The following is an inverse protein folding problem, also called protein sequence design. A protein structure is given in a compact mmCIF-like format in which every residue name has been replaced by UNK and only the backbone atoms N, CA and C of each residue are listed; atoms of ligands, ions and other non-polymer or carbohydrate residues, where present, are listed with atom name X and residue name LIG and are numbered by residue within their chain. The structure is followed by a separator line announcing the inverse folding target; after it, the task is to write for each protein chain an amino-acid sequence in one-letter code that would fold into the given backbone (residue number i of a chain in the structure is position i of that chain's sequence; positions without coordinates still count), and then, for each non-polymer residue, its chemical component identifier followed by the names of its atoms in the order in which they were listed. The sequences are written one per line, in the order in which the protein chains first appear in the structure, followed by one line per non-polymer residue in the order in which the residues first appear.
data_IF_333763233722
#
_entry.id   IF_333763233722
#
_cell.length_a   1.000
_cell.length_b   1.000
_cell.length_c   1.000
_cell.angle_alpha   90.00
_cell.angle_beta   90.00
_cell.angle_gamma   90.00
#
_symmetry.space_group_name_H-M   'P 1'
#
loop_
_entity.id
_entity.type
_entity.pdbx_description
1 polymer ?
#
# COMPACT_ATOMS: atom_id res chain seq x y z
N UNK A 1 6.11 10.79 10.27
CA UNK A 1 6.10 11.66 9.39
C UNK A 1 6.94 13.38 9.75
N UNK A 2 7.47 13.93 9.05
CA UNK A 2 8.28 14.77 9.57
C UNK A 2 7.33 16.07 9.33
N UNK A 3 7.27 16.71 10.34
CA UNK A 3 6.28 18.13 10.65
C UNK A 3 6.45 18.99 9.78
N UNK A 4 5.68 19.77 8.66
CA UNK A 4 5.42 20.53 7.20
C UNK A 4 5.75 22.16 8.22
N UNK A 5 6.43 22.94 7.77
CA UNK A 5 6.53 24.21 8.27
C UNK A 5 5.80 25.45 7.68
N UNK A 6 6.10 25.54 5.88
CA UNK A 6 6.02 26.23 5.18
C UNK A 6 6.08 25.97 3.67
N UNK A 7 5.29 26.10 2.88
CA UNK A 7 5.03 25.80 1.36
C UNK A 7 5.00 26.96 0.05
N UNK A 8 6.34 27.16 -0.50
CA UNK A 8 6.62 28.45 -0.97
C UNK A 8 6.72 27.93 -2.64
N UNK A 9 6.51 28.50 -3.65
CA UNK A 9 6.73 28.61 -4.98
C UNK A 9 7.32 26.35 -5.38
N UNK A 10 6.42 25.58 -4.86
CA UNK A 10 6.81 24.56 -5.03
C UNK A 10 7.77 23.96 -4.19
N UNK A 11 8.52 24.81 -3.10
CA UNK A 11 9.49 24.49 -2.15
C UNK A 11 9.01 23.91 -1.12
N UNK A 12 8.90 22.41 -0.50
CA UNK A 12 8.13 22.18 1.07
C UNK A 12 9.25 22.12 2.11
N UNK A 13 9.38 22.98 3.34
CA UNK A 13 10.11 23.28 4.24
C UNK A 13 9.62 22.02 5.39
N UNK A 14 10.08 21.53 5.91
CA UNK A 14 9.69 20.70 7.00
C UNK A 14 10.84 20.31 7.91
N UNK A 15 10.24 19.66 9.21
CA UNK A 15 11.11 19.07 10.28
C UNK A 15 12.38 18.29 9.64
N UNK A 16 13.81 18.82 10.06
CA UNK A 16 14.86 17.77 9.93
C UNK A 16 14.37 16.85 11.03
N UNK A 17 14.67 15.38 10.23
CA UNK A 17 14.88 13.95 10.98
C UNK A 17 15.93 14.01 10.96
N UNK A 18 16.52 13.76 12.47
CA UNK A 18 18.25 13.52 12.90
C UNK A 18 17.92 12.23 13.04
N UNK A 19 19.92 11.38 12.95
CA UNK A 19 19.84 10.61 13.90
C UNK A 19 20.82 10.83 15.12
N UNK A 20 20.83 9.33 16.04
CA UNK A 20 21.09 9.49 17.46
C UNK A 20 22.42 10.65 17.97
N UNK A 21 23.26 11.04 16.75
CA UNK A 21 24.26 11.80 16.67
C UNK A 21 23.90 13.54 16.47
N UNK A 22 22.52 13.31 16.34
CA UNK A 22 21.99 14.49 15.81
C UNK A 22 22.24 15.39 14.30
N UNK A 23 23.02 14.60 13.41
CA UNK A 23 23.51 14.09 11.85
C UNK A 23 21.61 14.01 11.41
N UNK A 24 22.01 14.47 10.13
CA UNK A 24 20.71 14.24 8.95
C UNK A 24 20.65 12.64 9.37
N UNK A 25 18.92 11.72 9.47
CA UNK A 25 18.95 10.62 9.20
C UNK A 25 19.23 9.87 8.10
N UNK A 26 20.62 8.76 7.55
CA UNK A 26 20.41 8.74 6.79
C UNK A 26 19.04 7.62 6.27
N UNK A 27 19.12 7.25 4.75
CA UNK A 27 18.34 6.18 4.52
C UNK A 27 18.29 4.83 5.01
N UNK A 28 17.48 4.23 5.23
CA UNK A 28 17.19 2.63 5.05
C UNK A 28 17.91 1.90 4.28
N UNK A 29 18.14 2.37 3.31
CA UNK A 29 19.11 1.52 2.27
C UNK A 29 20.60 1.63 2.17
N UNK A 30 20.92 2.64 2.61
CA UNK A 30 22.07 3.33 3.47
C UNK A 30 22.68 2.20 4.71
N UNK A 31 21.95 1.17 5.66
CA UNK A 31 21.86 1.18 6.87
C UNK A 31 22.45 -0.84 6.61
N UNK A 32 23.28 -1.01 7.92
CA UNK A 32 23.12 -2.10 7.92
C UNK A 32 22.30 -3.26 8.95
N UNK A 33 21.38 -4.21 8.77
CA UNK A 33 20.75 -4.14 10.21
C UNK A 33 21.35 -6.13 10.55
N UNK A 34 20.80 -6.23 12.20
CA UNK A 34 21.06 -7.84 12.89
C UNK A 34 19.29 -8.16 12.15
N UNK A 35 19.21 -9.54 12.34
CA UNK A 35 18.12 -9.78 11.96
C UNK A 35 16.83 -9.22 13.41
N UNK A 36 17.49 -9.08 14.23
CA UNK A 36 16.36 -8.42 15.29
C UNK A 36 16.25 -7.16 14.96
N UNK A 37 17.43 -6.26 14.90
CA UNK A 37 16.76 -5.32 14.10
C UNK A 37 15.83 -4.79 13.05
N UNK A 38 15.93 -6.12 12.04
CA UNK A 38 15.42 -6.19 10.71
C UNK A 38 13.38 -6.30 10.89
N UNK A 39 13.42 -7.37 12.32
CA UNK A 39 12.41 -7.52 12.36
C UNK A 39 11.49 -6.40 13.30
N UNK A 40 12.37 -5.95 14.45
CA UNK A 40 11.64 -4.52 15.07
C UNK A 40 11.25 -3.24 14.03
N UNK A 41 12.33 -2.61 12.61
CA UNK A 41 12.36 -2.39 12.07
C UNK A 41 10.68 -1.82 11.19
N UNK A 42 10.97 -3.27 10.57
CA UNK A 42 9.34 -3.87 9.89
C UNK A 42 8.14 -3.94 10.79
N UNK A 43 8.42 -4.65 11.74
CA UNK A 43 6.96 -4.33 12.41
C UNK A 43 6.78 -2.73 12.39
N UNK A 44 7.67 -1.99 13.39
CA UNK A 44 7.34 -0.74 12.81
C UNK A 44 6.98 0.01 11.76
N UNK A 45 7.31 -0.17 10.73
CA UNK A 45 7.15 0.51 9.13
C UNK A 45 5.41 -0.29 9.06
N UNK A 46 5.32 -1.85 9.00
CA UNK A 46 3.91 -1.62 9.47
C UNK A 46 2.65 -1.59 10.15
N UNK A 47 2.92 -1.06 10.96
CA UNK A 47 2.52 -0.18 11.72
C UNK A 47 1.71 1.17 11.38
N UNK A 48 3.31 1.49 10.39
CA UNK A 48 2.90 3.36 10.03
C UNK A 48 2.18 3.01 8.73
N UNK A 49 2.16 2.11 8.04
CA UNK A 49 1.57 1.51 6.82
C UNK A 49 0.04 1.84 7.22
N UNK A 50 -0.39 1.08 8.26
CA UNK A 50 -1.80 1.05 9.16
C UNK A 50 -2.34 1.83 9.23
N UNK A 51 -1.29 3.20 9.89
CA UNK A 51 -1.85 4.49 10.04
C UNK A 51 -1.94 5.44 9.00
N UNK A 52 -1.41 5.39 8.13
CA UNK A 52 -1.62 6.16 6.86
C UNK A 52 -2.76 5.57 6.23
N UNK A 53 -2.80 4.38 6.18
CA UNK A 53 -3.81 3.40 5.73
C UNK A 53 -5.48 3.86 6.65
N UNK A 54 -5.20 3.73 7.80
CA UNK A 54 -6.61 4.48 8.96
C UNK A 54 -7.40 6.29 8.46
N UNK A 55 -5.60 6.73 8.54
CA UNK A 55 -5.77 8.32 8.13
C UNK A 55 -6.32 8.15 6.11
N UNK A 56 -6.82 7.23 5.71
CA UNK A 56 -7.39 7.39 3.92
C UNK A 56 -6.44 7.94 3.24
N UNK A 57 -5.01 7.34 3.68
CA UNK A 57 -3.88 7.11 2.73
C UNK A 57 -2.56 5.99 2.51
N UNK A 58 -2.76 6.26 1.20
CA UNK A 58 -1.68 4.86 0.05
C UNK A 58 -0.49 5.51 0.05
N UNK A 59 0.59 5.17 0.54
CA UNK A 59 1.88 5.71 0.27
C UNK A 59 2.23 6.04 -1.36
N UNK A 60 1.88 4.69 -1.96
CA UNK A 60 1.94 5.04 -3.48
C UNK A 60 3.41 4.54 -3.95
N UNK A 61 4.21 4.67 -3.17
CA UNK A 61 5.60 4.61 -3.51
C UNK A 61 6.88 4.40 -2.51
N UNK A 62 6.08 3.33 -1.73
CA UNK A 62 6.93 3.01 -0.60
C UNK A 62 8.13 1.95 -0.90
N UNK A 63 9.11 2.56 -0.57
CA UNK A 63 10.45 1.36 -0.23
C UNK A 63 11.32 1.81 0.58
N UNK A 64 12.98 1.24 0.51
CA UNK A 64 14.05 1.88 1.51
C UNK A 64 14.63 2.68 0.89
N UNK A 65 14.05 3.78 -0.06
CA UNK A 65 14.69 4.81 -0.43
C UNK A 65 14.10 5.86 0.07
N UNK A 66 12.34 5.83 0.81
CA UNK A 66 11.66 6.88 1.30
C UNK A 66 11.88 6.16 2.38
N UNK A 67 12.31 5.70 3.12
CA UNK A 67 12.32 5.69 4.54
C UNK A 67 13.73 6.43 5.66
N UNK A 68 13.94 7.14 6.19
CA UNK A 68 14.85 7.78 6.85
C UNK A 68 15.01 6.64 8.38
N UNK A 69 16.13 6.81 9.08
CA UNK A 69 16.62 5.65 9.94
C UNK A 69 16.73 7.03 11.17
N UNK A 70 16.02 7.61 11.81
CA UNK A 70 16.00 7.83 12.83
C UNK A 70 16.80 7.67 14.00
N UNK A 71 16.89 8.46 15.48
CA UNK A 71 16.89 8.04 16.52
C UNK A 71 16.12 7.09 17.42
N UNK A 72 14.87 7.33 16.68
CA UNK A 72 13.41 6.25 17.70
C UNK A 72 13.48 5.70 16.61
N UNK A 73 13.59 5.50 15.41
CA UNK A 73 13.26 4.45 14.51
C UNK A 73 13.06 4.63 13.20
N UNK A 74 12.26 3.89 12.24
CA UNK A 74 12.05 4.57 10.89
C UNK A 74 11.41 4.99 10.46
N UNK A 75 11.39 6.35 9.99
CA UNK A 75 10.37 7.68 9.51
C UNK A 75 10.00 7.18 7.95
N UNK A 76 9.12 6.94 7.64
CA UNK A 76 8.70 7.59 6.34
C UNK A 76 8.29 8.85 5.68
N UNK A 77 8.98 8.98 4.28
CA UNK A 77 9.04 10.33 3.74
C UNK A 77 8.80 10.14 2.54
N UNK A 78 8.55 11.34 1.81
CA UNK A 78 7.81 11.32 0.21
C UNK A 78 6.68 10.99 -0.19
N UNK A 79 5.69 11.74 0.09
CA UNK A 79 4.29 11.56 0.09
C UNK A 79 3.68 12.47 -1.27
N UNK A 80 4.25 13.24 -2.61
CA UNK A 80 3.78 13.46 -3.68
C UNK A 80 3.15 12.42 -4.35
N UNK A 81 3.10 10.55 -4.38
CA UNK A 81 2.36 10.11 -4.80
C UNK A 81 1.64 9.29 -4.04
N UNK A 82 1.54 9.86 -2.89
CA UNK A 82 0.65 9.37 -1.93
C UNK A 82 -1.03 9.80 -2.59
N UNK A 83 -1.89 8.36 -2.39
CA UNK A 83 -3.19 8.33 -2.84
C UNK A 83 -4.41 8.51 -1.72
N UNK A 84 -5.50 8.61 -2.35
CA UNK A 84 -6.36 8.23 -1.48
C UNK A 84 -7.32 6.88 -1.64
N UNK A 85 -6.99 6.07 -0.28
CA UNK A 85 -7.66 4.97 -0.43
C UNK A 85 -8.82 4.21 -0.56
N UNK A 86 -10.19 5.48 -0.24
CA UNK A 86 -11.28 4.91 -0.93
C UNK A 86 -11.57 5.25 -2.39
N UNK A 87 -11.20 6.27 -2.61
CA UNK A 87 -11.20 7.11 -4.30
C UNK A 87 -10.33 6.61 -5.05
N UNK A 88 -9.20 5.55 -4.79
CA UNK A 88 -8.27 5.36 -6.12
C UNK A 88 -8.29 3.71 -6.08
N UNK A 89 -8.99 3.57 -7.50
CA UNK A 89 -9.24 2.00 -8.00
C UNK A 89 -8.00 1.29 -7.95
N UNK A 90 -6.78 1.88 -7.80
CA UNK A 90 -5.06 1.31 -7.92
C UNK A 90 -4.99 1.70 -6.09
N UNK A 91 -5.33 1.98 -5.04
CA UNK A 91 -5.07 2.27 -3.88
C UNK A 91 -4.23 0.49 -3.45
N UNK A 92 -5.90 -0.46 -3.79
CA UNK A 92 -5.32 -1.95 -3.54
C UNK A 92 -3.77 -2.22 -3.78
N UNK A 93 -3.59 -2.11 -4.94
CA UNK A 93 -2.12 -2.36 -5.68
C UNK A 93 -1.46 -2.19 -5.04
N UNK A 94 -1.31 -0.74 -4.91
CA UNK A 94 -0.38 0.54 -4.40
C UNK A 94 0.43 -0.25 -2.89
N UNK A 95 -0.98 -0.25 -1.97
CA UNK A 95 -0.65 -0.62 -0.68
C UNK A 95 0.02 -2.04 -0.71
N UNK A 96 -0.54 -3.05 -1.18
CA UNK A 96 -0.04 -4.77 -1.51
C UNK A 96 1.54 -4.10 -2.01
N UNK A 97 1.99 -3.31 -3.12
CA UNK A 97 3.14 -3.71 -3.83
C UNK A 97 4.46 -3.16 -2.17
N UNK A 98 3.67 -1.68 -1.65
CA UNK A 98 4.27 -0.78 -0.43
C UNK A 98 4.93 -2.21 0.41
N UNK A 99 3.86 -2.84 0.91
CA UNK A 99 4.45 -3.48 2.08
C UNK A 99 4.75 -4.68 1.58
N UNK A 100 4.98 -5.36 -0.32
CA UNK A 100 5.42 -6.05 -0.42
C UNK A 100 7.20 -5.78 -0.64
N UNK A 101 7.63 -4.42 -0.74
CA UNK A 101 9.04 -3.74 -0.67
C UNK A 101 9.13 -3.83 0.49
N UNK A 102 8.82 -3.31 1.21
CA UNK A 102 9.33 -3.49 2.78
C UNK A 102 9.73 -5.17 3.12
N UNK A 103 8.67 -5.92 2.77
CA UNK A 103 8.86 -7.77 3.07
C UNK A 103 10.17 -8.21 2.48
N UNK A 104 10.27 -7.66 1.04
CA UNK A 104 11.29 -8.36 0.60
C UNK A 104 12.86 -7.54 0.66
N UNK A 105 12.83 -6.30 1.05
CA UNK A 105 13.83 -5.42 1.78
C UNK A 105 14.32 -5.80 3.06
N UNK A 106 13.30 -5.98 4.57
CA UNK A 106 13.81 -6.90 5.09
C UNK A 106 13.97 -8.44 5.15
N UNK A 107 13.46 -8.95 4.41
CA UNK A 107 13.69 -10.65 4.24
C UNK A 107 14.58 -10.68 3.65
N UNK A 108 15.69 -9.91 3.37
CA UNK A 108 16.96 -9.96 2.68
C UNK A 108 18.08 -10.43 3.83
N UNK A 109 17.84 -9.62 5.18
CA UNK A 109 18.40 -9.95 6.30
C UNK A 109 17.25 -11.02 7.54
N UNK A 110 16.12 -10.75 7.33
CA UNK A 110 15.35 -11.95 8.08
C UNK A 110 14.53 -12.90 7.34
N UNK A 111 14.60 -13.58 6.65
CA UNK A 111 14.34 -14.54 5.43
C UNK A 111 12.53 -15.11 6.13
N UNK A 112 12.66 -15.31 7.38
CA UNK A 112 10.96 -15.64 7.94
C UNK A 112 10.31 -14.61 7.86
N UNK A 113 10.24 -13.40 7.47
CA UNK A 113 9.56 -12.08 6.51
C UNK A 113 8.74 -12.34 5.41
N UNK A 114 9.75 -13.05 4.85
CA UNK A 114 9.21 -13.22 3.50
C UNK A 114 7.88 -14.78 2.96
N UNK A 115 7.45 -15.07 4.06
CA UNK A 115 6.73 -16.01 4.51
C UNK A 115 4.82 -15.58 4.81
N UNK A 116 5.26 -13.87 5.22
CA UNK A 116 4.49 -13.18 5.79
C UNK A 116 3.38 -12.37 4.65
N UNK A 117 1.89 -12.03 4.89
CA UNK A 117 1.39 -11.70 3.80
C UNK A 117 0.41 -9.93 4.88
N UNK A 118 0.85 -9.22 5.35
CA UNK A 118 0.64 -8.24 5.67
C UNK A 118 -0.69 -7.67 5.08
N UNK A 119 0.14 -7.45 3.88
CA UNK A 119 -0.02 -6.29 2.66
C UNK A 119 -1.86 -6.83 2.46
N UNK A 120 -2.20 -7.60 2.19
CA UNK A 120 -3.74 -9.03 1.96
C UNK A 120 -4.20 -8.80 3.27
N UNK A 121 -4.34 -9.01 4.81
CA UNK A 121 -4.69 -9.06 5.77
C UNK A 121 -5.08 -7.72 5.99
N UNK A 122 -4.37 -6.50 6.12
CA UNK A 122 -4.63 -5.24 6.17
C UNK A 122 -5.64 -4.64 5.39
N UNK A 123 -5.54 -4.82 3.84
CA UNK A 123 -6.31 -4.62 3.45
C UNK A 123 -7.49 -5.26 3.28
N UNK A 124 -7.54 -6.38 3.58
CA UNK A 124 -8.87 -7.50 4.24
C UNK A 124 -9.73 -7.13 5.40
N UNK A 125 -8.88 -5.85 6.32
CA UNK A 125 -9.09 -5.60 7.54
C UNK A 125 -9.94 -4.12 7.04
N UNK A 126 -9.13 -3.27 6.07
CA UNK A 126 -10.04 -2.11 5.69
C UNK A 126 -11.38 -2.33 4.95
N UNK A 127 -10.83 -3.09 3.99
CA UNK A 127 -12.46 -3.18 3.24
C UNK A 127 -13.56 -3.86 4.07
N UNK A 128 -13.44 -4.46 5.27
CA UNK A 128 -14.65 -4.40 6.00
C UNK A 128 -14.59 -3.96 7.42
N UNK A 129 -13.86 -2.80 7.11
CA UNK A 129 -14.43 -1.69 8.29
C UNK A 129 -13.91 -1.75 10.07
N UNK A 130 -13.10 -2.83 9.56
CA UNK A 130 -12.36 -3.64 10.81
C UNK A 130 -11.07 -3.21 11.85
N UNK A 131 -10.23 -2.43 10.72
CA UNK A 131 -8.96 -1.80 10.77
C UNK A 131 -8.84 -0.69 11.66
N UNK A 132 -8.07 -0.98 12.33
CA UNK A 132 -8.07 0.62 13.51
C UNK A 132 -5.99 0.23 13.77
N UNK A 133 -5.63 1.85 13.92
CA UNK A 133 -4.34 1.86 14.20
C UNK A 133 -3.61 0.70 15.08
N UNK A 134 -3.94 0.31 16.11
CA UNK A 134 -3.30 -0.66 16.87
C UNK A 134 -3.76 -1.84 17.19
N UNK A 135 -4.55 -2.37 15.88
CA UNK A 135 -5.26 -3.82 15.34
C UNK A 135 -3.91 -4.78 15.33
N UNK A 136 -4.09 -5.81 15.80
CA UNK A 136 -3.01 -6.57 15.91
C UNK A 136 -2.69 -7.34 14.28
N UNK A 137 -1.91 -7.51 14.07
CA UNK A 137 -1.91 -8.21 12.75
C UNK A 137 -1.14 -9.36 13.05
N UNK A 138 -1.44 -10.65 12.19
CA UNK A 138 -0.89 -12.11 12.33
C UNK A 138 0.31 -12.31 11.29
N UNK A 139 0.32 -11.40 10.19
CA UNK A 139 1.17 -11.50 8.91
C UNK A 139 0.73 -12.94 8.19
N UNK A 140 -0.37 -13.52 8.32
CA UNK A 140 -0.94 -14.72 8.29
C UNK A 140 -2.23 -14.13 7.06
N UNK A 141 -2.24 -14.30 5.89
CA UNK A 141 -3.44 -14.38 5.34
C UNK A 141 -3.99 -15.47 4.30
N UNK A 142 -5.07 -15.90 4.65
CA UNK A 142 -6.06 -17.12 3.75
C UNK A 142 -6.59 -16.41 2.59
N UNK A 143 -5.85 -16.01 1.49
CA UNK A 143 -6.31 -15.54 0.30
C UNK A 143 -8.22 -16.44 0.28
N UNK A 144 -8.82 -15.66 0.19
CA UNK A 144 -10.29 -16.30 -0.02
C UNK A 144 -10.30 -16.11 -1.80
N UNK A 145 -9.93 -17.30 -2.11
CA UNK A 145 -10.35 -17.14 -3.94
C UNK A 145 -12.08 -17.23 -4.07
N UNK A 146 -12.64 -15.95 -4.14
CA UNK A 146 -13.55 -15.91 -5.02
C UNK A 146 -13.50 -16.10 -5.85
N UNK A 147 -14.27 -17.51 -6.31
CA UNK A 147 -14.41 -17.89 -8.20
C UNK A 147 -14.91 -16.83 -8.87
N UNK A 148 -14.30 -15.97 -9.47
CA UNK A 148 -15.32 -15.50 -10.40
C UNK A 148 -15.84 -15.84 -11.56
N UNK A 149 -17.57 -15.95 -11.49
CA UNK A 149 -18.64 -16.54 -12.45
C UNK A 149 -18.32 -16.07 -13.88
N UNK A 150 -17.55 -16.32 -14.53
CA UNK A 150 -16.84 -16.00 -15.70
C UNK A 150 -18.38 -16.58 -16.78
N UNK A 151 -18.99 -17.21 -16.64
CA UNK A 151 -20.65 -17.86 -16.80
C UNK A 151 -21.55 -16.94 -16.97
N UNK A 152 -21.57 -15.65 -15.61
CA UNK A 152 -22.25 -15.14 -15.25
C UNK A 152 -21.67 -13.54 -16.68
N UNK A 153 -20.85 -13.28 -16.45
CA UNK A 153 -20.56 -11.91 -17.58
C UNK A 153 -20.61 -12.40 -18.71
N UNK A 154 -19.88 -13.74 -19.56
CA UNK A 154 -20.23 -14.14 -20.83
C UNK A 154 -21.71 -14.00 -21.08
N UNK A 155 -22.81 -14.48 -20.41
CA UNK A 155 -24.33 -14.59 -20.53
C UNK A 155 -24.75 -12.44 -20.75
N UNK A 156 -23.97 -11.65 -20.24
CA UNK A 156 -24.45 -10.66 -20.25
C UNK A 156 -23.87 -10.06 -21.77
N UNK A 157 -22.86 -10.86 -21.91
CA UNK A 157 -22.32 -9.65 -23.20
C UNK A 157 -23.05 -10.68 -24.76
N UNK A 158 -22.92 -11.73 -24.59
CA UNK A 158 -24.03 -12.26 -25.52
C UNK A 158 -25.80 -11.77 -25.71
N UNK A 159 -26.19 -11.47 -24.19
CA UNK A 159 -27.49 -10.82 -24.40
C UNK A 159 -27.41 -9.82 -25.22
N UNK A 160 -26.42 -9.14 -24.33
CA UNK A 160 -26.08 -7.50 -25.00
C UNK A 160 -26.29 -7.45 -26.75
N UNK A 161 -25.25 -8.57 -27.40
CA UNK A 161 -25.08 -8.62 -28.56
C UNK A 161 -25.95 -8.94 -29.62
N UNK A 162 -26.90 -10.04 -28.89
CA UNK A 162 -28.39 -10.34 -29.47
C UNK A 162 -29.09 -9.28 -29.54
N UNK A 163 -29.34 -8.32 -28.53
CA UNK A 163 -30.40 -7.31 -28.33
C UNK A 163 -29.88 -6.43 -29.50
N UNK A 164 -28.48 -5.45 -29.60
CA UNK A 164 -27.99 -4.94 -30.71
C UNK A 164 -28.19 -5.39 -32.54
N UNK A 165 -27.96 -7.01 -32.45
CA UNK A 165 -28.02 -7.77 -33.73
C UNK A 165 -29.84 -7.47 -34.22
N UNK A 166 -30.55 -7.32 -33.24
CA UNK A 166 -32.11 -7.35 -33.20
C UNK A 166 -32.21 -5.94 -33.46
N UNK A 167 -31.71 -4.88 -32.61
CA UNK A 167 -32.24 -3.61 -33.50
C UNK A 167 -31.81 -3.07 -34.53
N UNK A 168 -30.89 -3.32 -35.11
CA UNK A 168 -30.15 -3.58 -36.68
C UNK A 168 -31.07 -4.14 -37.84
N UNK A 169 -31.57 -5.31 -37.04
CA UNK A 169 -32.50 -5.91 -38.17
C UNK A 169 -33.66 -4.96 -38.14
N UNK A 170 -34.19 -4.96 -36.95
CA UNK A 170 -35.64 -4.03 -37.40
C UNK A 170 -35.26 -2.26 -37.80
N UNK A 171 -34.42 -1.56 -37.84
CA UNK A 171 -33.83 -0.43 -38.76
C UNK A 171 -33.55 -0.27 -40.14
N UNK A 172 -32.97 -2.40 -40.35
CA UNK A 172 -32.71 -2.05 -42.12
C UNK A 172 -34.27 -2.55 -42.75
N UNK A 173 -35.44 -3.07 -41.99
CA UNK A 173 -36.52 -3.79 -42.31
C UNK A 173 -37.22 -2.87 -42.52
N UNK A 174 -37.18 -1.18 -41.89
CA UNK A 174 -38.16 -0.32 -41.47
C UNK A 174 -37.87 0.71 -43.02
N UNK A 175 -36.95 0.67 -43.66
CA UNK A 175 -36.46 1.01 -45.04
C UNK A 175 -37.04 0.99 -45.98
#
# INVERSE_FOLDING_TARGET
MPRPHLFFEGVLLMELVCDADGDAAPRLNDSVFTPAQARDHHARLIREVVRMLCAGVVHGDLSEFNILLAEDGPVIIDLPQAVDAAGNNHARRMLLRDVENLRNFFGQTAPELLQTDFGAEIWALYERGALQPDTALSGRFQRQHKTVDLRGVLREIDDARAEDAARRLRMAQAR
#
